data_IF_503873409542
#
_entry.id   IF_503873409542
#
_cell.length_a   1.000
_cell.length_b   1.000
_cell.length_c   1.000
_cell.angle_alpha   90.00
_cell.angle_beta   90.00
_cell.angle_gamma   90.00
#
_symmetry.space_group_name_H-M   'P 1'
#
loop_
_entity.id
_entity.type
_entity.pdbx_description
1 polymer ?
#
# COMPACT_ATOMS: atom_id res chain seq x y z
N UNK A 1 65.47 63.37 -21.43
CA UNK A 1 63.70 62.87 -21.90
C UNK A 1 63.72 61.37 -21.48
N UNK A 2 64.79 61.21 -21.23
CA UNK A 2 64.74 59.54 -21.19
C UNK A 2 64.12 58.96 -19.51
N UNK A 3 64.02 59.43 -18.27
CA UNK A 3 63.82 59.54 -17.55
C UNK A 3 62.71 59.20 -16.66
N UNK A 4 61.56 59.93 -17.36
CA UNK A 4 60.30 60.27 -17.56
C UNK A 4 59.37 59.05 -17.64
N UNK A 5 60.11 58.15 -18.87
CA UNK A 5 58.87 57.53 -19.97
C UNK A 5 59.28 56.00 -19.00
N UNK A 6 60.41 55.95 -18.46
CA UNK A 6 60.45 54.53 -17.25
C UNK A 6 59.93 54.75 -16.12
N UNK A 7 59.20 55.81 -15.33
CA UNK A 7 58.49 55.97 -14.24
C UNK A 7 57.01 55.61 -14.41
N UNK A 8 56.52 55.96 -15.50
CA UNK A 8 55.05 55.96 -16.31
C UNK A 8 54.70 54.24 -16.44
N UNK A 9 56.18 53.66 -16.92
CA UNK A 9 55.64 52.27 -17.45
C UNK A 9 56.01 51.22 -15.86
N UNK A 10 56.74 51.91 -14.92
CA UNK A 10 56.85 51.08 -13.63
C UNK A 10 55.49 50.87 -13.23
N UNK A 11 54.60 52.36 -13.16
CA UNK A 11 53.56 52.65 -12.50
C UNK A 11 52.25 52.03 -13.16
N UNK A 12 51.81 51.07 -14.56
CA UNK A 12 51.06 50.88 -14.91
C UNK A 12 51.34 49.54 -14.64
N UNK A 13 52.60 48.89 -14.74
CA UNK A 13 52.85 47.59 -13.99
C UNK A 13 52.62 47.12 -12.44
N UNK A 14 52.81 48.17 -11.97
CA UNK A 14 52.06 48.39 -10.09
C UNK A 14 50.78 48.24 -10.10
N UNK A 15 50.32 48.70 -11.09
CA UNK A 15 48.55 49.20 -11.23
C UNK A 15 48.13 48.23 -12.03
N UNK A 16 48.47 47.15 -12.67
CA UNK A 16 48.15 45.79 -13.13
C UNK A 16 48.20 45.08 -12.28
N UNK A 17 49.74 44.97 -11.36
CA UNK A 17 49.57 43.60 -10.66
C UNK A 17 48.55 43.85 -9.35
N UNK A 18 48.43 45.30 -9.15
CA UNK A 18 47.37 45.27 -7.53
C UNK A 18 45.80 44.69 -8.07
N UNK A 19 45.70 45.46 -8.88
CA UNK A 19 44.14 45.17 -9.74
C UNK A 19 43.81 43.37 -9.99
N UNK A 20 45.48 42.72 -10.10
CA UNK A 20 45.03 41.19 -10.42
C UNK A 20 44.94 40.51 -9.07
N UNK A 21 45.65 41.21 -8.39
CA UNK A 21 45.55 40.70 -6.82
C UNK A 21 43.97 40.69 -5.99
N UNK A 22 43.63 42.31 -6.35
CA UNK A 22 42.53 42.66 -5.74
C UNK A 22 41.40 41.78 -6.38
N UNK A 23 41.13 41.27 -7.81
CA UNK A 23 40.48 40.40 -8.64
C UNK A 23 40.40 39.14 -7.95
N UNK A 24 41.57 38.80 -7.72
CA UNK A 24 41.77 36.96 -6.74
C UNK A 24 41.45 37.24 -5.50
N UNK A 25 41.42 38.30 -5.12
CA UNK A 25 41.02 38.54 -3.39
C UNK A 25 39.42 38.70 -3.40
N UNK A 26 38.97 39.59 -4.35
CA UNK A 26 37.36 39.26 -4.47
C UNK A 26 37.09 37.63 -4.71
N UNK A 27 37.60 37.66 -5.99
CA UNK A 27 37.09 35.70 -5.85
C UNK A 27 37.28 34.90 -4.80
N UNK A 28 38.56 35.22 -3.76
CA UNK A 28 38.89 33.93 -2.73
C UNK A 28 37.45 34.80 -1.98
N UNK A 29 36.97 36.05 -1.94
CA UNK A 29 35.87 36.35 -0.78
C UNK A 29 35.25 35.89 -1.37
N UNK A 30 34.38 36.16 -2.58
CA UNK A 30 32.78 35.41 -3.16
C UNK A 30 32.79 34.05 -2.89
N UNK A 31 33.78 33.42 -2.85
CA UNK A 31 33.79 31.72 -3.08
C UNK A 31 33.77 31.44 -1.19
N UNK A 32 34.51 32.45 -0.02
CA UNK A 32 34.55 32.33 1.11
C UNK A 32 32.65 32.46 1.72
N UNK A 33 32.36 33.48 1.14
CA UNK A 33 30.79 33.97 1.19
C UNK A 33 30.21 32.77 0.88
N UNK A 34 30.17 32.11 -0.52
CA UNK A 34 29.48 31.12 -1.10
C UNK A 34 29.67 30.07 0.29
N UNK A 35 31.07 30.15 0.46
CA UNK A 35 30.58 28.61 1.26
C UNK A 35 30.29 28.12 2.88
N UNK A 36 30.02 29.73 3.05
CA UNK A 36 29.38 30.05 4.34
C UNK A 36 27.85 30.08 4.31
N UNK A 37 27.66 30.41 3.06
CA UNK A 37 26.42 30.38 2.91
C UNK A 37 25.62 29.14 2.80
N UNK A 38 26.43 27.91 2.68
CA UNK A 38 26.13 26.79 2.50
C UNK A 38 25.88 25.76 3.76
N UNK A 39 25.87 26.41 5.00
CA UNK A 39 25.56 25.68 6.33
C UNK A 39 24.28 26.19 6.73
N UNK A 40 23.65 27.08 6.17
CA UNK A 40 21.99 26.88 6.70
C UNK A 40 21.22 26.54 6.03
N UNK A 41 21.67 25.56 4.97
CA UNK A 41 20.52 24.65 5.08
C UNK A 41 20.01 23.95 6.71
N UNK A 42 19.25 24.65 6.94
CA UNK A 42 17.86 23.72 8.17
C UNK A 42 17.92 22.30 7.34
N UNK A 43 17.92 21.05 7.92
CA UNK A 43 17.61 20.37 7.33
C UNK A 43 16.11 20.05 7.78
N UNK A 44 14.92 21.02 7.26
CA UNK A 44 13.93 20.81 7.11
C UNK A 44 13.93 19.59 7.26
N UNK A 45 13.12 18.90 8.65
CA UNK A 45 12.27 17.85 8.44
C UNK A 45 11.66 17.16 6.91
N UNK A 46 12.17 16.37 6.25
CA UNK A 46 11.57 16.34 5.28
C UNK A 46 10.28 15.65 5.25
N UNK A 47 8.86 16.14 5.45
CA UNK A 47 7.46 15.82 5.53
C UNK A 47 7.13 15.36 4.30
N UNK A 48 7.23 14.18 3.57
CA UNK A 48 7.28 13.98 2.35
C UNK A 48 7.73 15.16 0.62
N UNK A 49 7.09 14.55 -0.10
CA UNK A 49 7.91 14.90 -1.34
C UNK A 49 6.73 16.51 -1.58
N UNK A 50 7.12 17.67 -1.62
CA UNK A 50 6.33 18.75 -1.97
C UNK A 50 5.98 18.21 -3.86
N UNK A 51 4.78 18.61 -3.42
CA UNK A 51 3.91 18.49 -4.90
C UNK A 51 3.75 19.45 -5.63
N UNK A 52 3.84 19.55 -6.91
CA UNK A 52 3.59 20.58 -8.22
C UNK A 52 2.44 21.73 -7.30
N UNK A 53 2.43 22.75 -8.01
CA UNK A 53 1.52 24.20 -7.60
C UNK A 53 0.31 23.54 -7.34
N UNK A 54 -0.82 23.85 -6.43
CA UNK A 54 -2.11 23.59 -6.45
C UNK A 54 -2.54 22.19 -6.32
N UNK A 55 -1.39 21.08 -6.14
CA UNK A 55 -1.56 19.76 -5.32
C UNK A 55 -0.86 19.40 -4.28
N UNK A 56 -0.49 20.73 -3.58
CA UNK A 56 0.23 20.36 -1.79
C UNK A 56 -1.26 20.43 -1.20
N UNK A 57 -1.87 19.27 -0.07
CA UNK A 57 -2.70 19.51 0.89
C UNK A 57 -2.56 20.40 1.77
N UNK A 58 -3.26 20.89 2.21
CA UNK A 58 -3.10 22.17 2.90
C UNK A 58 -2.76 21.95 4.80
N UNK A 59 -2.01 21.83 5.01
CA UNK A 59 -1.76 22.32 6.49
C UNK A 59 -2.17 23.03 7.34
N UNK A 60 -3.28 22.74 7.95
CA UNK A 60 -4.20 23.84 9.17
C UNK A 60 -4.07 23.47 10.65
N UNK A 61 -2.61 22.89 11.01
CA UNK A 61 -2.38 22.71 12.12
C UNK A 61 -0.46 22.56 12.46
N UNK A 62 -0.07 23.27 13.22
CA UNK A 62 1.89 23.01 13.11
C UNK A 62 1.75 21.99 13.95
N UNK A 63 2.82 21.45 13.93
CA UNK A 63 3.21 19.87 14.65
C UNK A 63 4.82 20.30 15.49
N UNK A 64 4.72 20.38 16.79
CA UNK A 64 5.74 20.45 17.19
C UNK A 64 6.26 19.28 17.63
N UNK A 65 7.18 18.73 16.78
CA UNK A 65 7.38 17.17 16.95
C UNK A 65 8.63 17.01 18.22
N UNK A 66 8.39 15.67 19.14
CA UNK A 66 9.26 15.39 19.82
C UNK A 66 9.71 13.77 19.29
N UNK A 67 10.35 13.13 19.93
CA UNK A 67 10.56 11.99 19.78
C UNK A 67 10.87 10.88 20.96
N UNK A 68 10.75 9.48 20.81
CA UNK A 68 11.37 8.74 22.12
C UNK A 68 11.87 7.76 21.24
N UNK A 69 13.57 7.36 21.26
CA UNK A 69 14.13 6.88 20.77
C UNK A 69 14.11 5.80 21.08
N UNK A 70 14.65 4.75 20.51
CA UNK A 70 14.95 2.65 21.06
C UNK A 70 16.02 2.56 20.59
N UNK A 71 16.66 1.01 20.66
CA UNK A 71 17.63 0.31 19.82
C UNK A 71 17.73 0.44 17.87
N UNK A 72 16.69 0.16 17.57
CA UNK A 72 15.84 0.49 16.25
C UNK A 72 14.94 1.40 15.51
N UNK A 73 14.43 2.18 16.90
CA UNK A 73 13.76 3.26 15.80
C UNK A 73 13.28 4.48 16.78
N UNK A 74 13.24 5.50 16.08
CA UNK A 74 13.08 6.84 16.50
C UNK A 74 11.11 7.66 16.30
N UNK A 75 10.75 7.33 17.31
CA UNK A 75 9.17 7.38 16.96
C UNK A 75 8.90 9.00 17.69
N UNK A 76 8.43 9.74 16.24
CA UNK A 76 8.05 10.81 16.67
C UNK A 76 6.85 11.52 16.53
N UNK A 77 6.30 12.12 17.89
CA UNK A 77 5.37 12.47 17.90
C UNK A 77 5.11 13.80 18.60
N UNK A 78 3.61 14.68 18.45
CA UNK A 78 3.37 16.15 18.82
C UNK A 78 2.15 15.59 20.25
N UNK A 79 2.25 17.09 21.00
CA UNK A 79 1.52 17.43 21.75
C UNK A 79 0.41 16.23 22.10
N UNK A 80 -0.17 15.33 22.79
CA UNK A 80 -1.49 14.47 23.71
C UNK A 80 -0.95 13.29 22.82
N UNK A 81 0.37 12.76 21.82
CA UNK A 81 0.82 11.48 21.43
C UNK A 81 1.25 10.67 22.44
N UNK A 82 1.96 10.82 23.37
CA UNK A 82 2.59 10.45 24.28
C UNK A 82 2.70 9.37 24.50
N UNK A 83 1.47 8.43 24.90
CA UNK A 83 1.10 7.19 25.05
C UNK A 83 0.76 6.59 24.10
N UNK A 84 0.53 6.68 22.69
CA UNK A 84 0.12 6.46 21.80
C UNK A 84 1.90 6.15 21.26
N UNK A 85 3.14 7.01 20.74
CA UNK A 85 3.60 7.20 20.75
C UNK A 85 4.33 6.31 21.51
N UNK A 86 4.12 5.58 22.93
CA UNK A 86 5.15 4.91 23.63
C UNK A 86 4.77 3.04 23.27
N UNK A 87 3.25 2.99 22.99
CA UNK A 87 2.88 1.77 22.35
C UNK A 87 3.53 1.72 21.00
N UNK A 88 3.81 2.72 19.91
CA UNK A 88 4.16 1.98 18.83
C UNK A 88 5.33 2.21 18.32
N UNK A 89 6.46 2.17 19.63
CA UNK A 89 7.55 2.26 20.05
C UNK A 89 7.72 0.69 20.46
N UNK A 90 7.05 0.72 21.55
CA UNK A 90 7.19 -1.11 22.11
C UNK A 90 6.65 -1.88 20.75
N UNK A 91 5.83 -1.58 20.00
CA UNK A 91 5.18 -2.87 19.07
C UNK A 91 6.05 -2.62 17.64
N UNK A 92 6.27 -1.19 17.56
CA UNK A 92 7.35 -1.52 16.67
C UNK A 92 8.32 -2.63 17.14
N UNK A 93 9.41 -2.77 18.16
CA UNK A 93 10.82 -3.05 18.23
C UNK A 93 10.47 -4.69 18.71
N UNK A 94 9.00 -5.12 19.09
CA UNK A 94 8.41 -6.66 19.38
C UNK A 94 8.22 -7.54 17.88
N UNK A 95 7.46 -6.28 16.94
CA UNK A 95 7.25 -6.90 15.18
C UNK A 95 8.65 -6.84 14.59
N UNK A 96 9.76 -5.96 14.89
CA UNK A 96 10.64 -6.16 14.08
C UNK A 96 11.42 -7.30 14.05
N UNK A 97 11.67 -7.81 14.94
CA UNK A 97 12.55 -9.15 15.75
C UNK A 97 11.79 -9.91 14.55
N UNK A 98 10.39 -10.18 14.26
CA UNK A 98 9.55 -11.34 13.95
C UNK A 98 9.54 -11.17 11.84
N UNK A 99 9.92 -9.82 11.85
CA UNK A 99 9.82 -9.49 10.19
C UNK A 99 11.11 -9.49 9.98
N UNK A 100 12.35 -9.71 10.84
CA UNK A 100 13.68 -9.71 10.62
C UNK A 100 13.63 -11.25 10.03
N UNK A 101 13.52 -12.16 11.14
CA UNK A 101 13.80 -13.72 10.72
C UNK A 101 12.32 -13.90 9.38
N UNK A 102 11.17 -13.39 9.20
CA UNK A 102 10.80 -13.63 7.93
C UNK A 102 11.55 -13.53 6.74
N UNK A 103 11.93 -12.14 6.66
CA UNK A 103 12.86 -11.97 5.21
C UNK A 103 14.32 -12.31 5.76
N UNK A 104 14.65 -13.19 6.19
CA UNK A 104 16.30 -13.29 6.74
C UNK A 104 16.94 -12.37 6.47
N UNK A 105 16.90 -10.84 7.01
CA UNK A 105 17.20 -9.27 6.94
C UNK A 105 17.43 -8.71 7.81
N UNK A 106 18.29 -7.88 8.63
CA UNK A 106 18.37 -7.36 9.55
C UNK A 106 18.68 -5.62 9.52
N UNK A 107 18.37 -4.83 9.83
CA UNK A 107 18.03 -3.67 9.60
C UNK A 107 19.30 -3.14 9.69
N UNK A 108 20.55 -1.79 9.25
CA UNK A 108 21.31 -1.00 9.28
C UNK A 108 21.15 0.14 10.33
N UNK A 109 20.26 0.95 9.81
CA UNK A 109 20.18 2.18 10.14
C UNK A 109 18.57 2.11 11.25
N UNK A 110 18.54 2.62 11.97
CA UNK A 110 17.96 3.37 12.91
C UNK A 110 16.38 3.68 11.85
N UNK A 111 14.95 3.19 12.12
CA UNK A 111 13.98 3.69 11.46
C UNK A 111 13.03 4.87 12.08
N UNK A 112 12.79 5.68 11.57
CA UNK A 112 12.10 6.86 12.08
C UNK A 112 10.66 6.79 12.10
N UNK A 113 9.82 6.55 12.83
CA UNK A 113 8.40 6.71 13.02
C UNK A 113 7.67 7.78 13.12
N UNK A 114 6.74 8.25 11.96
CA UNK A 114 6.00 9.46 12.39
C UNK A 114 4.55 9.04 12.93
N UNK A 115 4.13 9.24 14.16
CA UNK A 115 3.12 8.60 14.39
C UNK A 115 2.28 10.21 14.94
N UNK A 116 0.85 9.89 13.72
CA UNK A 116 -0.37 10.94 14.19
C UNK A 116 -1.59 10.02 15.12
N UNK A 117 -1.79 10.93 15.62
CA UNK A 117 -3.01 10.92 16.42
C UNK A 117 -4.20 10.39 15.72
N UNK A 118 -4.90 10.77 14.69
CA UNK A 118 -5.73 10.48 13.58
C UNK A 118 -5.55 10.62 12.20
N UNK A 119 -6.13 9.95 11.68
CA UNK A 119 -5.79 9.51 9.69
C UNK A 119 -6.30 11.17 9.10
N UNK A 120 -6.98 12.17 10.05
CA UNK A 120 -7.31 13.51 9.45
C UNK A 120 -6.33 14.80 9.83
N UNK A 121 -5.36 14.41 10.98
CA UNK A 121 -3.94 15.20 10.71
C UNK A 121 -3.09 14.20 9.73
N UNK A 122 -2.84 13.14 9.92
CA UNK A 122 -1.47 12.82 8.47
C UNK A 122 -2.00 13.01 7.37
N UNK A 123 -3.63 13.18 7.36
CA UNK A 123 -3.96 13.76 5.60
C UNK A 123 -3.36 15.38 5.63
N UNK A 124 -3.03 16.00 6.41
CA UNK A 124 -2.37 17.08 6.40
C UNK A 124 -1.25 17.26 5.60
N UNK A 125 -0.49 16.43 5.67
CA UNK A 125 0.86 16.02 5.03
C UNK A 125 0.69 15.33 3.80
N UNK A 126 1.77 15.61 2.66
CA UNK A 126 1.76 15.45 1.63
C UNK A 126 2.10 13.91 1.32
N UNK A 127 1.95 13.37 2.43
CA UNK A 127 2.73 11.88 3.10
C UNK A 127 1.49 10.94 1.86
N UNK A 128 2.01 10.16 0.93
CA UNK A 128 1.37 9.33 0.37
C UNK A 128 0.42 9.50 -0.75
N UNK A 129 0.81 10.60 -1.18
CA UNK A 129 0.59 11.56 -2.42
C UNK A 129 1.53 10.98 -3.72
N UNK A 130 1.21 9.91 -4.25
CA UNK A 130 1.86 9.32 -5.59
C UNK A 130 1.34 9.92 -6.55
N UNK A 131 1.94 10.12 -7.89
CA UNK A 131 1.63 10.55 -9.23
C UNK A 131 -0.17 10.61 -9.55
N UNK A 132 -0.11 9.00 -8.98
CA UNK A 132 -1.38 8.38 -10.03
C UNK A 132 -2.64 8.54 -8.42
N UNK A 133 -1.72 7.96 -7.61
CA UNK A 133 -2.51 7.98 -6.05
C UNK A 133 -3.10 8.95 -5.50
N UNK A 134 -3.66 10.00 -6.21
CA UNK A 134 -4.23 11.13 -5.44
C UNK A 134 -4.80 11.28 -4.58
N UNK A 135 -6.13 9.80 -4.56
CA UNK A 135 -6.95 9.52 -3.58
C UNK A 135 -6.49 8.27 -2.70
N UNK A 136 -5.03 8.09 -2.30
CA UNK A 136 -4.85 7.51 -1.26
C UNK A 136 -5.74 7.47 -0.04
N UNK A 137 -6.95 6.58 0.30
CA UNK A 137 -7.46 6.93 1.13
C UNK A 137 -7.01 6.36 2.33
N UNK A 138 -6.39 5.31 2.35
CA UNK A 138 -5.64 3.85 3.10
C UNK A 138 -4.49 4.22 3.41
N UNK A 139 -3.48 5.45 3.73
CA UNK A 139 -2.14 5.11 4.52
C UNK A 139 -1.37 4.05 4.04
N UNK A 140 -1.12 3.42 3.11
CA UNK A 140 0.49 3.15 2.61
C UNK A 140 1.21 4.54 1.73
N UNK A 141 1.93 5.33 2.50
CA UNK A 141 2.98 6.28 2.16
C UNK A 141 4.34 5.22 1.67
N UNK A 142 4.47 6.20 0.99
CA UNK A 142 5.74 5.49 -0.16
C UNK A 142 6.50 5.76 0.68
N UNK A 143 7.39 4.79 1.13
CA UNK A 143 8.32 5.01 2.38
C UNK A 143 9.74 5.45 1.55
N UNK A 144 10.37 6.17 1.83
CA UNK A 144 11.69 6.73 1.04
C UNK A 144 12.89 6.77 2.54
N UNK A 145 13.74 5.72 2.27
CA UNK A 145 14.59 5.32 3.16
C UNK A 145 14.07 4.13 4.36
N UNK A 146 14.62 5.13 5.35
CA UNK A 146 14.12 4.31 7.10
C UNK A 146 13.14 4.84 7.43
N UNK A 147 11.98 5.64 6.47
CA UNK A 147 10.55 6.07 7.39
C UNK A 147 9.63 5.78 7.16
N UNK A 148 9.00 5.63 8.10
CA UNK A 148 7.51 4.92 8.07
C UNK A 148 6.22 5.92 9.02
N UNK A 149 5.74 5.80 8.84
CA UNK A 149 4.20 6.54 8.82
C UNK A 149 2.90 6.03 9.62
N UNK A 150 2.77 6.28 11.10
CA UNK A 150 1.24 5.71 11.26
C UNK A 150 0.51 6.83 11.93
N UNK A 151 -0.95 6.04 11.53
CA UNK A 151 -2.11 7.02 12.36
C UNK A 151 -2.95 6.45 13.26
N UNK A 152 -3.86 6.71 13.96
CA UNK A 152 -4.09 5.72 15.03
C UNK A 152 -5.57 6.04 14.56
N UNK A 153 -6.24 4.98 14.41
CA UNK A 153 -7.97 4.87 13.87
C UNK A 153 -9.33 4.60 14.86
N UNK A 154 -8.57 4.61 16.23
CA UNK A 154 -9.63 4.04 17.24
C UNK A 154 -9.39 2.45 17.45
N UNK A 155 -8.58 1.93 16.85
CA UNK A 155 -8.62 0.74 17.49
C UNK A 155 -6.66 -0.03 17.24
N UNK A 156 -6.13 -0.52 18.42
CA UNK A 156 -4.97 -0.40 18.46
C UNK A 156 -4.16 -1.94 17.38
N UNK A 157 -5.26 -2.82 16.79
CA UNK A 157 -5.59 -4.29 16.28
C UNK A 157 -5.07 -3.64 14.72
N UNK A 158 -5.73 -2.55 14.18
CA UNK A 158 -5.52 -1.54 12.94
C UNK A 158 -4.30 -0.93 12.90
N UNK A 159 -3.44 -0.30 14.11
CA UNK A 159 -2.06 0.38 14.49
C UNK A 159 -1.17 -0.80 14.17
N UNK A 160 -1.32 -1.60 15.06
CA UNK A 160 -0.69 -3.13 15.06
C UNK A 160 -0.42 -3.16 13.48
N UNK A 161 -1.44 -3.46 13.11
CA UNK A 161 -1.53 -3.88 11.15
C UNK A 161 -0.90 -3.07 10.50
N UNK A 162 -0.91 -1.78 10.08
CA UNK A 162 -0.26 -0.70 10.04
C UNK A 162 1.41 -0.60 10.54
N UNK A 163 2.18 -0.66 11.45
CA UNK A 163 3.18 -1.02 12.22
C UNK A 163 3.91 -1.86 11.37
N UNK A 164 3.35 -3.70 11.40
CA UNK A 164 3.57 -4.70 10.64
C UNK A 164 3.86 -4.47 8.94
N UNK A 165 3.26 -3.68 8.63
CA UNK A 165 2.61 -3.68 7.07
C UNK A 165 4.18 -2.65 7.31
N UNK A 166 4.27 -1.48 7.35
CA UNK A 166 5.13 -0.37 7.28
C UNK A 166 6.73 -1.25 7.54
N UNK A 167 6.90 -1.66 8.77
CA UNK A 167 8.14 -2.35 9.07
C UNK A 167 8.61 -3.28 7.67
N UNK A 168 7.58 -4.61 7.36
CA UNK A 168 8.02 -5.68 5.89
C UNK A 168 7.90 -4.56 5.20
N UNK A 169 7.49 -3.48 4.71
CA UNK A 169 8.08 -2.96 3.43
C UNK A 169 8.89 -2.14 3.70
N UNK A 170 9.95 -1.41 4.65
CA UNK A 170 11.36 -1.17 5.07
C UNK A 170 12.00 -1.91 4.62
N UNK A 171 11.74 -3.65 5.09
CA UNK A 171 12.84 -4.29 5.21
C UNK A 171 12.63 -4.59 3.52
N UNK A 172 11.38 -5.08 2.94
CA UNK A 172 11.45 -5.97 1.71
C UNK A 172 12.57 -4.31 0.84
N UNK A 173 12.08 -3.28 0.85
CA UNK A 173 12.83 -2.31 0.39
C UNK A 173 14.14 -2.10 0.50
N UNK A 174 14.96 -2.42 1.81
CA UNK A 174 15.88 -2.68 2.12
C UNK A 174 17.02 -3.70 1.47
N UNK A 175 15.83 -5.01 1.83
CA UNK A 175 16.57 -6.00 1.13
C UNK A 175 16.78 -6.15 -0.73
N UNK A 176 15.49 -5.51 -0.98
CA UNK A 176 15.53 -5.57 -3.13
C UNK A 176 16.68 -4.86 -3.13
N UNK A 177 16.50 -3.26 -3.14
CA UNK A 177 16.74 -1.94 -3.68
C UNK A 177 18.47 -1.25 -2.67
N UNK A 178 18.55 -2.00 -1.40
CA UNK A 178 19.47 -1.59 -0.72
C UNK A 178 19.33 -0.61 0.65
N UNK A 179 20.22 -0.52 1.27
CA UNK A 179 20.05 0.04 2.93
C UNK A 179 19.84 1.86 2.49
N UNK A 180 20.29 2.30 1.68
CA UNK A 180 20.70 3.85 1.43
C UNK A 180 19.92 4.16 -0.11
N UNK A 181 20.01 5.67 -0.03
CA UNK A 181 18.86 6.11 -1.01
C UNK A 181 19.49 6.31 -2.27
N UNK A 182 20.49 6.07 -2.27
CA UNK A 182 21.32 5.69 -3.50
C UNK A 182 21.62 4.64 -4.13
N UNK A 183 21.75 3.84 -3.52
CA UNK A 183 21.46 2.37 -3.94
C UNK A 183 20.02 2.21 -4.35
N UNK A 184 19.19 2.67 -3.30
CA UNK A 184 17.73 2.63 -4.04
C UNK A 184 17.33 3.35 -5.30
N UNK A 185 17.97 4.36 -5.71
CA UNK A 185 18.09 5.58 -7.02
C UNK A 185 18.85 4.43 -7.98
N UNK A 186 19.42 4.17 -7.96
CA UNK A 186 20.07 3.12 -8.85
C UNK A 186 20.23 1.77 -8.83
N UNK A 187 19.11 1.21 -8.17
CA UNK A 187 18.13 -0.65 -8.07
C UNK A 187 16.93 -0.34 -8.80
N UNK A 188 16.48 0.62 -8.07
CA UNK A 188 14.86 0.50 -8.63
C UNK A 188 14.90 1.05 -10.37
N UNK A 189 15.67 1.37 -10.97
CA UNK A 189 15.77 1.64 -12.63
C UNK A 189 16.12 0.19 -12.78
N UNK A 190 16.77 -0.20 -11.87
CA UNK A 190 17.29 -1.70 -12.90
C UNK A 190 16.46 -3.45 -12.48
N UNK A 191 15.26 -3.07 -11.56
CA UNK A 191 14.74 -4.04 -10.91
C UNK A 191 13.38 -3.19 -11.28
N UNK A 192 12.78 -3.76 -12.10
CA UNK A 192 11.15 -3.68 -12.19
C UNK A 192 10.35 -4.69 -11.35
N UNK A 193 9.93 -3.92 -10.09
CA UNK A 193 8.77 -4.98 -9.19
C UNK A 193 7.71 -4.87 -9.54
N UNK A 194 6.73 -5.83 -10.18
CA UNK A 194 5.05 -5.64 -10.15
C UNK A 194 4.75 -5.63 -8.84
N UNK A 195 3.21 -4.90 -8.79
CA UNK A 195 2.27 -4.42 -7.27
C UNK A 195 2.67 -5.77 -7.07
N UNK A 196 2.04 -6.89 -7.54
CA UNK A 196 1.42 -8.06 -6.70
C UNK A 196 2.65 -8.77 -6.43
N UNK A 197 4.07 -8.60 -6.58
CA UNK A 197 4.72 -9.23 -5.65
C UNK A 197 5.38 -8.31 -4.87
N UNK A 198 5.18 -7.03 -4.46
CA UNK A 198 5.51 -5.83 -3.64
C UNK A 198 4.61 -6.43 -2.21
N UNK A 199 3.73 -5.81 -2.55
CA UNK A 199 2.27 -5.58 -1.80
C UNK A 199 1.86 -6.66 -1.16
N UNK A 200 2.10 -7.84 -2.45
CA UNK A 200 1.46 -9.06 -1.93
C UNK A 200 2.21 -9.89 -0.84
N UNK A 201 3.53 -9.48 -0.82
CA UNK A 201 4.96 -10.06 0.44
C UNK A 201 4.86 -9.36 1.41
N UNK A 202 4.42 -7.88 1.28
CA UNK A 202 4.47 -7.20 2.62
C UNK A 202 3.31 -7.29 3.05
N UNK A 203 2.18 -7.37 2.68
CA UNK A 203 0.47 -7.86 3.05
C UNK A 203 0.66 -9.42 3.89
N UNK A 204 1.33 -9.87 3.32
CA UNK A 204 1.38 -11.20 3.68
C UNK A 204 2.55 -11.69 4.89
N UNK A 205 3.55 -11.32 5.11
CA UNK A 205 4.58 -11.21 5.95
C UNK A 205 3.81 -10.03 7.44
N UNK A 206 3.28 -9.05 7.00
CA UNK A 206 2.37 -8.36 7.95
C UNK A 206 0.94 -9.62 8.99
N UNK A 207 0.08 -9.83 7.94
CA UNK A 207 -0.74 -10.42 8.77
C UNK A 207 -1.24 -11.84 8.35
N UNK A 208 -0.35 -12.82 7.42
CA UNK A 208 -0.57 -13.94 6.29
C UNK A 208 -1.69 -13.69 5.54
N UNK A 209 -2.73 -14.59 5.32
CA UNK A 209 -3.17 -14.50 4.18
C UNK A 209 -4.95 -13.86 4.87
N UNK A 210 -5.43 -13.07 3.84
CA UNK A 210 -6.72 -12.64 4.51
C UNK A 210 -7.79 -13.24 3.94
N UNK A 211 -9.03 -13.73 4.61
CA UNK A 211 -10.44 -14.30 4.65
C UNK A 211 -10.76 -13.57 3.08
N UNK A 212 -10.74 -11.87 3.04
CA UNK A 212 -10.92 -11.74 1.54
C UNK A 212 -9.73 -12.22 0.26
N UNK A 213 -8.45 -12.05 0.69
CA UNK A 213 -8.05 -12.59 -0.65
C UNK A 213 -8.20 -13.83 -0.61
N UNK A 214 -8.66 -15.02 0.14
CA UNK A 214 -8.84 -16.34 -0.26
C UNK A 214 -10.38 -16.54 -0.98
N UNK A 215 -11.21 -15.79 -0.64
CA UNK A 215 -12.36 -15.42 -1.21
C UNK A 215 -12.61 -15.19 -2.14
N UNK A 216 -11.68 -13.66 -2.91
CA UNK A 216 -11.29 -13.46 -4.14
C UNK A 216 -10.40 -14.41 -4.90
N UNK A 217 -9.27 -14.77 -4.48
CA UNK A 217 -8.84 -15.72 -5.71
C UNK A 217 -9.40 -17.56 -5.91
N UNK A 218 -10.65 -17.75 -4.89
CA UNK A 218 -11.59 -19.33 -5.27
C UNK A 218 -12.29 -18.52 -6.48
N UNK A 219 -13.02 -17.20 -5.70
CA UNK A 219 -14.00 -16.71 -7.05
C UNK A 219 -13.03 -16.57 -8.11
N UNK A 220 -11.98 -16.37 -8.74
CA UNK A 220 -11.09 -15.74 -9.38
C UNK A 220 -10.51 -17.07 -10.20
N UNK A 221 -10.61 -18.73 -9.47
CA UNK A 221 -10.26 -19.87 -9.95
C UNK A 221 -11.25 -20.61 -10.39
N UNK A 222 -12.27 -20.44 -10.03
CA UNK A 222 -13.87 -21.14 -10.48
C UNK A 222 -14.29 -20.11 -11.74
N UNK A 223 -13.81 -19.04 -11.55
CA UNK A 223 -14.66 -18.32 -12.98
C UNK A 223 -13.73 -18.13 -13.92
N UNK A 224 -11.91 -18.99 -14.02
CA UNK A 224 -11.48 -19.04 -15.30
C UNK A 224 -10.78 -17.65 -15.80
N UNK A 225 -10.95 -16.31 -15.04
CA UNK A 225 -11.03 -15.22 -15.29
C UNK A 225 -9.64 -14.47 -15.09
N UNK A 226 -8.45 -15.37 -13.93
CA UNK A 226 -7.09 -15.17 -14.02
C UNK A 226 -6.31 -15.95 -15.26
N UNK A 227 -5.50 -14.75 -15.96
CA UNK A 227 -4.83 -14.64 -16.83
C UNK A 227 -3.15 -14.50 -16.71
N UNK A 228 -3.03 -13.75 -15.97
CA UNK A 228 -1.71 -13.36 -15.14
C UNK A 228 -1.62 -12.46 -14.06
N UNK A 229 -0.78 -12.54 -13.55
CA UNK A 229 -0.25 -11.58 -12.26
C UNK A 229 -0.18 -10.57 -12.71
N UNK A 230 0.08 -9.61 -13.75
CA UNK A 230 0.03 -8.45 -14.70
C UNK A 230 -1.38 -7.73 -14.91
N UNK A 231 -2.59 -8.65 -14.68
CA UNK A 231 -3.58 -8.00 -15.42
C UNK A 231 -4.48 -7.50 -14.11
N UNK A 232 -3.89 -7.49 -12.90
CA UNK A 232 -4.21 -6.72 -11.51
C UNK A 232 -3.41 -5.92 -10.89
N UNK A 233 -4.18 -4.72 -10.69
CA UNK A 233 -3.79 -3.19 -10.27
C UNK A 233 -4.24 -3.61 -8.86
N UNK A 234 -3.48 -1.80 -8.43
CA UNK A 234 -4.16 -1.69 -6.39
C UNK A 234 -4.60 -2.77 -5.54
N UNK A 235 -5.78 -2.94 -5.23
CA UNK A 235 -5.80 -3.61 -4.08
C UNK A 235 -6.20 -5.12 -4.73
N UNK A 236 -6.46 -5.27 -5.97
CA UNK A 236 -6.40 -6.94 -6.41
C UNK A 236 -5.26 -7.27 -6.75
N UNK A 237 -4.22 -6.78 -6.72
CA UNK A 237 -2.86 -6.47 -6.89
C UNK A 237 -2.16 -7.64 -5.46
N UNK A 238 -2.81 -6.34 -4.71
CA UNK A 238 -2.19 -7.01 -3.34
C UNK A 238 -2.88 -8.17 -2.78
N UNK A 239 -4.54 -8.81 -3.10
CA UNK A 239 -5.26 -9.45 -2.62
C UNK A 239 -4.45 -10.91 -3.49
N UNK A 240 -4.16 -10.98 -4.73
CA UNK A 240 -3.60 -11.90 -5.39
C UNK A 240 -2.42 -12.19 -5.48
N UNK A 241 -1.33 -10.65 -4.95
CA UNK A 241 -0.15 -11.41 -4.21
C UNK A 241 -0.35 -12.13 -2.93
N UNK A 242 -0.83 -11.32 -1.86
CA UNK A 242 -0.95 -12.07 -0.79
C UNK A 242 -1.28 -13.69 -0.67
N UNK A 243 -2.00 -14.02 -1.59
CA UNK A 243 -2.21 -15.50 -1.55
C UNK A 243 -1.27 -16.04 -2.15
N UNK A 244 -0.80 -15.44 -3.75
CA UNK A 244 0.34 -16.78 -4.34
C UNK A 244 1.08 -16.74 -3.25
N UNK A 245 1.68 -15.66 -2.24
CA UNK A 245 2.67 -16.07 -1.23
C UNK A 245 2.22 -16.87 -0.65
N UNK A 246 1.46 -17.00 0.36
CA UNK A 246 0.23 -17.94 0.80
C UNK A 246 0.85 -19.25 0.25
N UNK A 247 0.46 -19.71 -0.83
CA UNK A 247 0.78 -20.68 -1.84
C UNK A 247 2.33 -21.27 -1.97
N UNK A 248 3.50 -20.44 -2.01
CA UNK A 248 4.59 -20.56 -1.78
C UNK A 248 4.79 -21.16 -0.28
N UNK A 249 4.34 -20.21 0.36
CA UNK A 249 4.88 -20.71 1.78
C UNK A 249 4.01 -22.60 2.31
N UNK A 250 2.68 -23.01 1.32
CA UNK A 250 2.18 -24.19 2.01
C UNK A 250 2.56 -24.94 1.06
N UNK A 251 2.96 -24.64 0.19
CA UNK A 251 3.55 -25.86 -1.15
C UNK A 251 4.83 -25.97 -0.63
N UNK A 252 5.65 -25.00 -0.80
CA UNK A 252 7.31 -25.05 -0.82
C UNK A 252 8.33 -24.65 0.72
N UNK A 253 7.30 -24.53 2.13
CA UNK A 253 7.69 -24.22 3.44
C UNK A 253 8.40 -22.70 3.04
N UNK A 254 7.71 -22.09 4.38
CA UNK A 254 8.42 -20.35 3.99
C UNK A 254 9.78 -20.13 4.17
N UNK A 255 10.26 -20.84 4.77
CA UNK A 255 11.70 -20.30 4.35
C UNK A 255 12.39 -20.17 2.81
N UNK A 256 11.72 -20.87 2.10
CA UNK A 256 11.92 -20.48 0.61
C UNK A 256 12.10 -18.64 0.32
N UNK A 257 10.76 -18.19 0.62
CA UNK A 257 10.89 -16.86 0.45
C UNK A 257 11.85 -15.81 0.80
N UNK A 258 12.56 -15.61 1.52
CA UNK A 258 13.78 -14.90 1.49
C UNK A 258 14.91 -15.55 0.37
N UNK A 259 14.88 -16.65 0.32
CA UNK A 259 16.21 -17.40 -1.55
C UNK A 259 15.12 -16.33 -2.44
N UNK A 260 14.13 -16.85 -2.49
CA UNK A 260 13.22 -16.04 -3.51
C UNK A 260 13.36 -14.33 -3.83
N UNK A 261 13.69 -14.08 -3.06
CA UNK A 261 13.59 -12.31 -2.67
C UNK A 261 14.99 -12.15 -2.99
N UNK A 262 16.74 -12.79 -2.56
CA UNK A 262 17.34 -12.76 -2.56
C UNK A 262 18.25 -12.92 -3.96
N UNK A 263 17.64 -14.21 -4.67
CA UNK A 263 17.56 -14.55 -5.83
C UNK A 263 17.32 -13.03 -6.92
N UNK A 264 15.98 -13.19 -6.50
CA UNK A 264 15.23 -12.15 -7.64
C UNK A 264 16.25 -10.92 -7.37
N UNK A 265 16.77 -10.39 -6.69
CA UNK A 265 17.56 -8.73 -6.18
C UNK A 265 18.62 -9.11 -6.79
N UNK A 266 19.73 -10.18 -6.71
CA UNK A 266 20.83 -10.94 -7.00
C UNK A 266 20.83 -10.64 -8.91
N UNK A 267 19.60 -11.50 -9.16
CA UNK A 267 19.76 -11.29 -10.50
C UNK A 267 19.04 -10.36 -11.48
N UNK A 268 18.06 -9.13 -10.62
CA UNK A 268 17.50 -8.26 -10.91
C UNK A 268 16.08 -8.75 -11.89
N UNK A 269 15.87 -9.95 -11.61
CA UNK A 269 14.43 -10.28 -12.59
C UNK A 269 13.99 -11.17 -11.25
N UNK A 270 12.54 -10.76 -11.10
CA UNK A 270 11.16 -11.85 -10.25
C UNK A 270 11.89 -13.21 -10.92
N UNK A 271 11.45 -13.11 -12.04
CA UNK A 271 11.33 -14.27 -12.56
C UNK A 271 11.97 -15.41 -12.48
N UNK A 272 13.77 -15.11 -12.28
CA UNK A 272 14.70 -15.73 -11.95
C UNK A 272 14.82 -16.20 -10.48
N UNK A 273 14.25 -15.52 -9.72
CA UNK A 273 14.33 -15.43 -8.37
C UNK A 273 13.39 -16.83 -8.03
N UNK A 274 12.11 -16.89 -8.64
CA UNK A 274 11.08 -18.24 -8.28
C UNK A 274 12.17 -19.58 -8.96
N UNK A 275 13.04 -19.05 -10.39
CA UNK A 275 13.24 -20.47 -11.39
C UNK A 275 14.76 -20.81 -10.81
N UNK A 276 15.38 -20.52 -10.30
CA UNK A 276 16.65 -20.63 -9.35
C UNK A 276 16.23 -21.40 -7.97
N UNK A 277 15.29 -20.83 -7.10
CA UNK A 277 15.17 -21.84 -5.93
C UNK A 277 14.09 -23.13 -6.41
N UNK A 278 12.89 -22.45 -7.12
CA UNK A 278 11.52 -23.67 -7.00
C UNK A 278 12.23 -24.30 -8.44
N UNK A 279 13.18 -24.21 -9.20
CA UNK A 279 12.82 -24.95 -10.20
C UNK A 279 12.01 -24.29 -11.88
N UNK A 280 10.54 -24.03 -11.46
CA UNK A 280 9.64 -23.71 -11.89
C UNK A 280 9.85 -21.71 -12.55
N UNK A 281 9.07 -22.08 -14.29
CA UNK A 281 8.74 -20.82 -14.60
C UNK A 281 7.48 -20.35 -13.50
N UNK A 282 7.81 -18.64 -13.69
CA UNK A 282 6.05 -17.82 -13.36
C UNK A 282 5.13 -18.71 -13.67
N UNK A 283 5.22 -18.31 -15.18
CA UNK A 283 3.76 -19.75 -15.88
C UNK A 283 3.75 -20.93 -15.47
N UNK A 284 4.30 -21.79 -14.98
CA UNK A 284 3.74 -22.55 -13.93
C UNK A 284 3.30 -22.46 -13.27
N UNK A 285 4.27 -21.85 -12.37
CA UNK A 285 3.68 -21.93 -10.81
C UNK A 285 2.56 -20.49 -10.86
N UNK A 286 1.85 -19.99 -11.50
CA UNK A 286 0.72 -19.42 -11.84
C UNK A 286 -0.54 -20.64 -12.41
N UNK A 287 -0.12 -21.76 -12.85
CA UNK A 287 -1.04 -22.54 -13.14
C UNK A 287 -1.13 -23.77 -12.15
N UNK A 288 0.09 -23.94 -11.27
CA UNK A 288 -0.35 -24.87 -9.66
C UNK A 288 -1.01 -23.74 -9.11
N UNK A 289 -0.53 -22.07 -9.22
CA UNK A 289 -1.61 -21.77 -7.78
C UNK A 289 -2.96 -21.39 -8.19
N UNK A 290 -3.38 -21.57 -9.38
CA UNK A 290 -4.90 -21.37 -9.87
C UNK A 290 -5.13 -22.82 -9.37
N UNK A 291 -4.78 -24.14 -9.48
CA UNK A 291 -5.04 -25.38 -9.50
C UNK A 291 -5.53 -25.61 -7.61
N UNK A 292 -4.49 -25.38 -7.13
CA UNK A 292 -4.22 -25.32 -5.57
C UNK A 292 -5.77 -24.70 -5.22
N UNK A 293 -5.76 -23.43 -5.99
CA UNK A 293 -7.01 -22.55 -5.32
C UNK A 293 -8.18 -22.83 -5.81
N UNK A 294 -8.43 -23.71 -6.88
CA UNK A 294 -9.20 -24.48 -7.48
C UNK A 294 -9.73 -25.75 -6.44
N UNK A 295 -9.15 -26.71 -5.74
CA UNK A 295 -8.79 -27.61 -5.09
C UNK A 295 -9.55 -27.60 -3.47
N UNK A 296 -9.01 -26.08 -3.33
CA UNK A 296 -9.67 -25.69 -2.17
C UNK A 296 -10.86 -25.34 -2.06
N UNK A 297 -11.32 -24.42 -3.27
CA UNK A 297 -12.49 -24.08 -3.78
C UNK A 297 -13.51 -25.08 -3.41
N UNK A 298 -12.75 -26.66 -4.24
CA UNK A 298 -13.78 -26.74 -4.77
C UNK A 298 -14.77 -28.25 -3.13
N UNK A 299 -13.43 -27.97 -2.69
CA UNK A 299 -13.50 -29.20 -0.88
C UNK A 299 -14.73 -27.73 -0.12
N UNK A 300 -14.85 -27.17 0.52
CA UNK A 300 -15.39 -26.19 0.85
C UNK A 300 -16.64 -25.62 0.90
N UNK A 301 -17.00 -26.03 -0.70
CA UNK A 301 -18.67 -25.73 -0.96
C UNK A 301 -19.35 -26.90 -0.37
N UNK A 302 -19.06 -28.12 -0.70
CA UNK A 302 -19.75 -29.04 -0.28
C UNK A 302 -20.03 -29.33 1.08
N UNK A 303 -19.11 -28.99 1.81
CA UNK A 303 -19.33 -29.02 3.37
C UNK A 303 -19.62 -27.82 3.70
N UNK A 304 -20.76 -26.72 3.20
CA UNK A 304 -21.40 -25.85 3.75
C UNK A 304 -22.44 -26.35 3.10
N UNK A 305 -22.99 -26.97 2.36
CA UNK A 305 -24.11 -26.74 1.66
C UNK A 305 -24.95 -28.73 2.47
N UNK A 306 -26.24 -28.23 3.00
CA UNK A 306 -27.29 -29.56 3.41
C UNK A 306 -26.69 -30.42 2.27
N UNK A 307 -26.56 -32.09 2.97
CA UNK A 307 -25.86 -32.82 2.67
C UNK A 307 -27.12 -33.46 1.36
N UNK A 308 -28.28 -33.13 1.31
CA UNK A 308 -29.17 -33.11 0.14
C UNK A 308 -29.39 -32.23 -0.77
N UNK A 309 -28.28 -31.13 -0.88
CA UNK A 309 -28.16 -30.23 -2.02
C UNK A 309 -26.21 -30.39 -2.58
N UNK A 310 -26.00 -31.76 -2.28
CA UNK A 310 -24.70 -31.56 -2.77
C UNK A 310 -24.49 -32.13 -3.85
N UNK A 311 -23.93 -31.79 -5.01
CA UNK A 311 -23.51 -31.97 -5.93
C UNK A 311 -22.56 -33.01 -6.27
N UNK A 312 -22.43 -33.72 -6.82
CA UNK A 312 -21.70 -35.15 -6.88
C UNK A 312 -20.89 -34.23 -8.23
N UNK A 313 -19.66 -35.20 -7.93
CA UNK A 313 -18.33 -34.64 -8.75
C UNK A 313 -18.61 -35.33 -10.60
N UNK A 314 -19.30 -35.66 -10.63
CA UNK A 314 -19.23 -36.63 -11.65
C UNK A 314 -20.74 -36.28 -12.55
N UNK A 315 -21.31 -35.00 -11.67
CA UNK A 315 -22.67 -34.71 -11.99
C UNK A 315 -23.41 -34.02 -13.73
N UNK A 316 -24.27 -34.87 -14.48
CA UNK A 316 -24.69 -34.67 -15.38
C UNK A 316 -25.26 -33.43 -15.59
N UNK A 317 -25.35 -33.25 -16.80
CA UNK A 317 -25.86 -31.88 -17.21
C UNK A 317 -27.29 -30.95 -16.80
N UNK A 318 -27.87 -32.18 -16.70
CA UNK A 318 -29.25 -32.30 -16.03
C UNK A 318 -29.20 -32.17 -14.74
N UNK A 319 -28.49 -32.62 -13.54
CA UNK A 319 -28.21 -32.52 -12.15
C UNK A 319 -27.95 -31.46 -12.19
N UNK A 320 -26.57 -30.87 -13.10
CA UNK A 320 -26.52 -29.77 -12.61
C UNK A 320 -27.52 -27.82 -12.89
N UNK A 321 -28.59 -28.70 -14.17
CA UNK A 321 -29.74 -27.70 -14.02
C UNK A 321 -30.54 -27.66 -13.12
N UNK A 322 -30.82 -29.20 -12.33
CA UNK A 322 -31.59 -29.35 -11.48
C UNK A 322 -31.29 -28.77 -10.45
N UNK A 323 -29.91 -28.80 -9.99
CA UNK A 323 -29.32 -28.22 -8.67
C UNK A 323 -28.57 -26.39 -8.97
N UNK A 324 -29.05 -25.92 -10.00
CA UNK A 324 -29.22 -24.48 -10.33
C UNK A 324 -30.55 -24.05 -9.70
N UNK A 325 -31.84 -25.06 -10.16
CA UNK A 325 -33.01 -24.55 -10.13
C UNK A 325 -33.40 -24.59 -8.69
N UNK A 326 -32.77 -25.51 -7.98
CA UNK A 326 -32.89 -26.02 -6.07
C UNK A 326 -32.33 -25.07 -5.60
N UNK A 327 -31.52 -24.19 -6.36
CA UNK A 327 -30.08 -22.82 -5.38
C UNK A 327 -31.27 -21.55 -5.61
N UNK A 328 -31.78 -21.70 -6.95
CA UNK A 328 -32.71 -20.80 -6.82
C UNK A 328 -33.97 -20.70 -6.13
N UNK A 329 -34.91 -21.29 -5.29
CA UNK A 329 -35.38 -21.78 -4.64
C UNK A 329 -35.30 -21.46 -3.13
N UNK A 330 -33.66 -21.43 -3.00
CA UNK A 330 -32.82 -21.49 -1.78
C UNK A 330 -32.69 -19.87 -1.30
N UNK A 331 -33.39 -18.63 -2.36
CA UNK A 331 -33.07 -17.81 -1.86
C UNK A 331 -31.99 -16.22 -2.84
N UNK A 332 -31.68 -16.84 -3.77
CA UNK A 332 -30.51 -16.31 -4.61
C UNK A 332 -31.70 -14.66 -4.66
N UNK A 333 -29.77 -13.83 -4.36
CA UNK A 333 -30.59 -12.34 -4.43
C UNK A 333 -30.89 -12.21 -5.34
N UNK A 334 -31.79 -11.88 -5.88
CA UNK A 334 -31.34 -11.25 -8.05
C UNK A 334 -31.68 -9.78 -7.85
N UNK A 335 -30.41 -9.86 -7.59
CA UNK A 335 -29.72 -7.84 -7.84
C UNK A 335 -29.52 -8.38 -9.45
N UNK A 336 -30.44 -7.54 -10.46
CA UNK A 336 -29.88 -7.81 -11.82
C UNK A 336 -29.05 -6.49 -11.88
N UNK A 337 -27.66 -7.40 -12.34
CA UNK A 337 -26.44 -6.71 -12.14
C UNK A 337 -26.15 -6.21 -13.45
N UNK A 338 -26.08 -4.84 -13.09
CA UNK A 338 -25.67 -3.94 -14.16
C UNK A 338 -24.09 -3.43 -14.34
N UNK A 339 -23.06 -3.81 -15.78
CA UNK A 339 -21.73 -3.32 -15.79
C UNK A 339 -21.31 -1.85 -15.43
N UNK A 340 -22.57 -0.87 -15.82
CA UNK A 340 -21.96 0.60 -15.10
C UNK A 340 -22.11 0.94 -13.87
N UNK A 341 -22.45 -0.24 -12.94
CA UNK A 341 -23.06 -0.05 -11.14
C UNK A 341 -21.57 -0.89 -10.57
N UNK A 342 -20.90 -0.15 -9.85
CA UNK A 342 -20.40 -0.79 -8.91
C UNK A 342 -21.23 -0.88 -7.62
N UNK A 343 -21.31 -2.13 -7.38
CA UNK A 343 -22.11 -2.45 -5.80
C UNK A 343 -21.21 -3.06 -4.77
N UNK A 344 -21.18 -2.45 -3.88
CA UNK A 344 -20.93 -2.51 -2.43
C UNK A 344 -21.98 -2.78 -1.38
N UNK A 345 -21.02 -2.37 -0.21
CA UNK A 345 -21.99 -2.51 1.41
C UNK A 345 -22.95 -3.38 1.70
N UNK A 346 -22.78 -4.21 1.02
CA UNK A 346 -24.01 -5.05 1.49
C UNK A 346 -24.30 -5.47 2.67
N UNK A 347 -25.39 -5.36 3.25
CA UNK A 347 -25.72 -5.68 4.43
C UNK A 347 -26.86 -5.79 5.01
N UNK A 348 -27.00 -7.46 5.93
CA UNK A 348 -28.73 -8.08 5.91
C UNK A 348 -29.03 -7.25 7.10
N UNK A 349 -30.87 -7.29 7.41
CA UNK A 349 -31.65 -6.50 8.59
C UNK A 349 -31.30 -7.96 9.96
N UNK A 350 -31.41 -7.21 10.37
CA UNK A 350 -31.59 -8.12 11.76
C UNK A 350 -32.05 -9.34 12.08
N UNK A 351 -33.48 -8.81 11.35
CA UNK A 351 -34.44 -9.96 11.09
C UNK A 351 -34.39 -11.11 9.96
N UNK A 352 -33.07 -10.69 9.00
CA UNK A 352 -32.67 -11.46 7.94
C UNK A 352 -33.87 -11.02 6.31
N UNK A 353 -34.95 -10.12 6.65
CA UNK A 353 -36.26 -9.86 5.78
C UNK A 353 -35.49 -9.03 4.85
N UNK A 354 -34.81 -8.29 5.00
CA UNK A 354 -34.17 -6.85 4.29
C UNK A 354 -32.36 -7.19 3.86
N UNK A 355 -31.94 -6.80 2.53
CA UNK A 355 -30.79 -6.26 2.18
C UNK A 355 -30.50 -4.98 1.80
N UNK A 356 -29.87 -4.65 2.48
CA UNK A 356 -28.98 -2.97 2.13
C UNK A 356 -27.78 -3.11 1.24
N UNK A 357 -27.71 -2.49 0.20
CA UNK A 357 -26.61 -2.39 -0.54
C UNK A 357 -26.09 -0.94 -0.98
N UNK A 358 -24.93 -0.77 -1.54
CA UNK A 358 -24.90 0.86 -2.20
C UNK A 358 -24.64 0.24 -3.90
N UNK A 359 -24.80 1.45 -4.59
CA UNK A 359 -24.76 1.39 -5.81
C UNK A 359 -23.75 2.47 -6.63
N UNK A 360 -22.84 2.76 -7.09
CA UNK A 360 -22.34 3.78 -7.18
C UNK A 360 -22.35 4.11 -9.45
N UNK A 361 -22.29 5.07 -9.10
CA UNK A 361 -22.40 5.10 -10.88
C UNK A 361 -21.43 6.67 -11.02
N UNK A 362 -20.44 6.95 -11.73
CA UNK A 362 -19.32 8.05 -11.48
C UNK A 362 -19.79 9.00 -10.61
N UNK A 363 -19.22 8.72 -9.80
CA UNK A 363 -19.50 9.49 -8.12
C UNK A 363 -20.87 9.55 -7.43
N UNK A 364 -22.01 9.20 -7.92
CA UNK A 364 -23.58 9.54 -8.23
C UNK A 364 -23.33 8.11 -6.90
N UNK A 365 -23.80 8.30 -5.74
CA UNK A 365 -24.56 6.55 -5.09
C UNK A 365 -25.82 6.58 -4.22
N UNK A 366 -26.17 5.58 -4.69
CA UNK A 366 -27.47 5.07 -4.62
C UNK A 366 -27.96 4.15 -3.63
N UNK A 367 -28.40 4.15 -2.47
CA UNK A 367 -28.75 3.34 -1.38
C UNK A 367 -30.08 2.47 -1.94
N UNK A 368 -29.99 0.89 -1.75
CA UNK A 368 -31.19 -0.06 -2.10
C UNK A 368 -31.53 -0.65 -1.29
N UNK A 369 -32.86 -1.03 -0.93
CA UNK A 369 -33.57 -1.70 0.12
C UNK A 369 -33.77 -3.02 -0.74
N UNK A 370 -33.99 -4.01 -0.49
CA UNK A 370 -34.18 -5.63 -1.54
C UNK A 370 -34.78 -6.16 -0.28
N UNK A 371 -35.93 -6.72 -0.73
CA UNK A 371 -36.73 -7.65 0.10
C UNK A 371 -36.52 -8.98 -0.23
N UNK A 372 -35.94 -9.53 0.85
CA UNK A 372 -35.63 -10.75 0.44
C UNK A 372 -37.20 -12.16 0.18
N UNK A 373 -37.90 -11.66 0.63
CA UNK A 373 -39.44 -13.01 0.62
C UNK A 373 -39.48 -12.44 -0.61
N UNK A 374 -40.15 -11.25 -1.25
CA UNK A 374 -41.34 -10.50 -2.31
C UNK A 374 -39.90 -10.60 -3.60
N UNK A 375 -38.53 -9.91 -3.31
CA UNK A 375 -37.59 -9.93 -4.16
C UNK A 375 -37.76 -8.53 -5.26
N UNK A 376 -38.20 -7.72 -4.24
CA UNK A 376 -38.60 -6.35 -4.48
C UNK A 376 -37.97 -5.41 -4.19
N UNK A 377 -37.23 -4.16 -4.91
CA UNK A 377 -36.17 -3.59 -4.73
C UNK A 377 -36.54 -2.24 -4.79
N UNK A 378 -36.11 -1.16 -3.34
CA UNK A 378 -36.63 -0.22 -3.25
C UNK A 378 -35.62 0.76 -3.54
N UNK A 379 -35.09 1.75 -4.30
CA UNK A 379 -34.08 2.68 -3.99
C UNK A 379 -35.17 4.16 -2.66
N UNK A 380 -34.03 3.98 -1.88
CA UNK A 380 -34.55 4.84 -0.82
C UNK A 380 -33.67 5.98 -0.45
N UNK A 381 -32.30 6.48 -1.01
CA UNK A 381 -31.39 7.11 -1.43
C UNK A 381 -30.74 7.24 -2.74
N UNK A 382 -30.63 8.77 -3.00
CA UNK A 382 -29.19 8.73 -4.32
C UNK A 382 -29.20 10.27 -3.88
N UNK A 383 -27.64 10.35 -3.92
CA UNK A 383 -26.90 11.70 -3.43
C UNK A 383 -25.94 11.19 -4.76
N UNK A 384 -25.57 12.91 -4.81
CA UNK A 384 -24.47 13.54 -5.34
C UNK A 384 -24.67 13.32 -7.04
N UNK A 385 -24.21 14.09 -7.99
CA UNK A 385 -24.11 13.80 -9.26
C UNK A 385 -23.27 12.99 -10.36
N UNK A 386 -23.67 12.72 -11.49
CA UNK A 386 -22.50 11.93 -11.61
C UNK A 386 -21.61 13.11 -12.49
N UNK A 387 -19.81 12.81 -12.32
CA UNK A 387 -18.74 13.60 -12.37
C UNK A 387 -18.01 12.56 -13.16
N UNK A 388 -17.52 12.82 -14.17
CA UNK A 388 -16.09 12.26 -14.71
C UNK A 388 -14.93 12.65 -13.76
N UNK A 389 -15.23 12.21 -12.48
CA UNK A 389 -13.84 12.49 -11.82
C UNK A 389 -13.50 11.03 -10.75
N UNK A 390 -12.82 10.72 -9.93
CA UNK A 390 -12.63 9.30 -9.24
C UNK A 390 -13.47 9.75 -7.90
N UNK A 391 -14.10 9.20 -7.53
CA UNK A 391 -14.40 9.12 -6.68
C UNK A 391 -14.50 7.95 -5.29
N UNK A 392 -14.62 8.35 -4.00
CA UNK A 392 -14.34 7.57 -3.38
C UNK A 392 -15.86 6.62 -2.75
N UNK A 393 -15.48 4.88 -3.53
CA UNK A 393 -16.31 4.42 -3.22
C UNK A 393 -16.33 3.91 -1.73
N UNK A 394 -15.91 4.22 -0.80
CA UNK A 394 -15.31 3.29 0.39
C UNK A 394 -16.92 4.14 1.42
N UNK A 395 -17.38 5.06 0.70
CA UNK A 395 -18.62 5.69 1.14
C UNK A 395 -19.91 5.51 0.47
N UNK A 396 -21.20 5.41 0.88
CA UNK A 396 -21.68 5.77 2.61
C UNK A 396 -21.72 4.04 3.15
N UNK A 397 -20.96 4.20 4.37
CA UNK A 397 -21.42 3.15 5.02
C UNK A 397 -22.35 3.14 5.26
N UNK A 398 -23.31 1.48 5.59
CA UNK A 398 -24.40 1.48 6.50
C UNK A 398 -24.56 0.19 7.67
N UNK A 399 -24.87 0.41 8.02
CA UNK A 399 -24.98 -0.24 9.20
C UNK A 399 -26.77 -0.10 9.65
N UNK A 400 -27.36 -1.61 9.95
CA UNK A 400 -28.26 -1.76 10.64
C UNK A 400 -28.50 -1.09 12.13
N UNK A 401 -29.66 -0.46 13.10
CA UNK A 401 -29.55 -1.05 14.03
C UNK A 401 -30.39 -2.25 14.62
N UNK A 402 -29.88 -2.21 16.24
CA UNK A 402 -30.35 -3.80 16.35
C UNK A 402 -31.99 -4.42 16.25
N UNK A 403 -33.08 -3.09 16.12
CA UNK A 403 -34.04 -3.44 16.28
C UNK A 403 -34.35 -3.68 14.57
N UNK A 404 -33.98 -3.66 13.72
CA UNK A 404 -33.82 -3.92 12.46
C UNK A 404 -35.10 -2.91 11.58
N UNK A 405 -35.74 -1.47 12.26
CA UNK A 405 -36.23 -0.52 11.69
C UNK A 405 -35.87 0.87 11.26
N UNK A 406 -34.46 0.64 11.92
CA UNK A 406 -33.62 2.24 11.16
C UNK A 406 -32.27 1.46 10.58
N UNK A 407 -32.11 2.05 9.61
CA UNK A 407 -30.58 2.06 8.91
C UNK A 407 -29.90 3.26 8.69
N UNK A 408 -28.48 2.87 9.38
CA UNK A 408 -27.66 4.16 9.30
C UNK A 408 -26.64 4.74 8.75
#
# INVERSE_FOLDING_TARGET
>A
MTKVVRFYSLQNVILAYCQRYMKKLLHALLCSILLISGEFAFAQFYQGTNMEFGKNRIQYREFTWFYYPSENFEVYYYIGGENLAQYTLVSCEQNLKELQQFFDYTVDEKIEVLSYLNQSEFRQSNLGLTGDDQFNIGGSAKIVGSKMFTYYEGSHDLLEKQIRENIARVLFAQLIYGGNWKDVLKNSTLLSVPKWFEEGIISYAASGVSAEGTTFIKDLARSGKFKSFNQFDGDDARLVGQTFWNYIAEVYGQNVIPNILYMAQASRNIESGFLYVLGLTLDQLSTEYINFYKEKAAGGRNDLLPSELRLSDNATKEEIKAYKRSLKSLGDLHVRYRKKYHYSKFTLSPDQTKVAYVTHELGQYRIWLYDVETGKKKCILKREHKMERIADETFPVLAWHPSGEVLT
#
